data_IF_136707040671
#
_entry.id   IF_136707040671
#
_cell.length_a   1.000
_cell.length_b   1.000
_cell.length_c   1.000
_cell.angle_alpha   90.00
_cell.angle_beta   90.00
_cell.angle_gamma   90.00
#
_symmetry.space_group_name_H-M   'P 1'
#
loop_
_entity.id
_entity.type
_entity.pdbx_description
1 polymer ?
#
# COMPACT_ATOMS: atom_id res chain seq x y z
N UNK A 1 17.93 -1.55 24.89
CA UNK A 1 16.47 -1.17 24.92
C UNK A 1 15.73 -2.05 24.11
N UNK A 2 14.85 -3.52 24.58
CA UNK A 2 14.38 -3.94 23.58
C UNK A 2 12.74 -3.21 23.66
N UNK A 3 12.44 -2.96 22.28
CA UNK A 3 11.11 -2.49 21.93
C UNK A 3 10.33 -3.63 21.74
N UNK A 4 9.17 -4.41 22.71
CA UNK A 4 7.90 -4.90 22.21
C UNK A 4 7.10 -4.49 21.94
N UNK A 5 7.01 -5.22 20.40
CA UNK A 5 5.70 -4.32 19.14
C UNK A 5 4.47 -5.48 19.01
N UNK A 6 4.84 -6.30 19.90
CA UNK A 6 3.40 -6.81 19.46
C UNK A 6 1.96 -6.57 19.81
N UNK A 7 1.61 -5.45 20.75
CA UNK A 7 0.58 -4.59 21.24
C UNK A 7 0.55 -3.12 20.19
N UNK A 8 1.67 -3.01 19.43
CA UNK A 8 1.04 -1.68 18.57
C UNK A 8 1.30 -1.80 17.05
N UNK A 9 1.36 -3.40 16.70
CA UNK A 9 1.04 -2.89 15.07
C UNK A 9 0.15 -2.67 14.22
N UNK A 10 -0.74 -2.55 15.09
CA UNK A 10 -2.08 -2.28 14.90
C UNK A 10 -2.57 -1.00 14.43
N UNK A 11 -1.71 -0.13 14.85
CA UNK A 11 -1.38 1.05 14.31
C UNK A 11 -0.98 1.44 12.90
N UNK A 12 -0.72 0.44 12.40
CA UNK A 12 0.36 0.16 11.01
C UNK A 12 -1.23 -0.14 9.69
N UNK A 13 -1.64 -0.58 10.45
CA UNK A 13 -3.35 -1.13 9.47
C UNK A 13 -4.40 -0.43 9.63
N UNK A 14 -4.65 0.13 10.62
CA UNK A 14 -6.12 0.85 11.13
C UNK A 14 -5.51 2.85 11.02
N UNK A 15 -6.42 3.42 10.21
CA UNK A 15 -6.56 4.72 9.86
C UNK A 15 -6.13 5.40 11.51
N UNK A 16 -5.93 6.61 11.35
CA UNK A 16 -6.03 7.63 12.12
C UNK A 16 -7.42 7.95 12.83
N UNK A 17 -7.83 7.96 14.08
CA UNK A 17 -9.00 8.47 14.19
C UNK A 17 -9.17 10.04 14.42
N UNK A 18 -9.63 10.23 13.49
CA UNK A 18 -9.75 12.11 13.32
C UNK A 18 -10.88 12.32 13.98
N UNK A 19 -11.85 11.69 14.33
CA UNK A 19 -12.56 12.45 15.76
C UNK A 19 -12.75 11.69 16.63
N UNK A 20 -13.09 12.30 17.53
CA UNK A 20 -14.03 11.99 19.46
C UNK A 20 -15.07 11.07 18.76
N UNK A 21 -15.57 9.86 18.72
CA UNK A 21 -16.82 8.75 18.51
C UNK A 21 -17.72 10.20 18.88
N UNK A 22 -18.42 10.41 17.94
CA UNK A 22 -19.70 11.54 18.43
C UNK A 22 -20.76 10.62 19.12
N UNK A 23 -21.37 11.30 20.13
CA UNK A 23 -21.54 10.65 21.69
C UNK A 23 -21.48 10.91 22.94
N UNK A 24 -20.58 11.39 23.15
CA UNK A 24 -19.63 11.43 24.46
C UNK A 24 -21.07 11.73 25.81
N UNK A 25 -21.42 10.76 26.39
CA UNK A 25 -22.18 10.44 27.62
C UNK A 25 -21.46 10.50 28.22
N UNK A 26 -21.48 11.00 29.70
CA UNK A 26 -20.67 10.52 30.59
C UNK A 26 -21.12 9.18 31.45
N UNK A 27 -20.10 8.14 30.78
CA UNK A 27 -19.92 6.61 30.98
C UNK A 27 -18.93 6.15 30.06
N UNK A 28 -18.64 6.88 29.15
CA UNK A 28 -17.57 6.48 27.82
C UNK A 28 -15.78 6.48 28.23
N UNK A 29 -15.54 6.82 29.44
CA UNK A 29 -14.38 6.51 29.53
C UNK A 29 -13.35 5.79 28.88
N UNK A 30 -13.62 4.38 28.80
CA UNK A 30 -13.52 3.47 27.76
C UNK A 30 -13.20 3.63 26.33
N UNK A 31 -13.92 4.51 26.16
CA UNK A 31 -13.63 4.85 24.53
C UNK A 31 -12.85 6.18 24.53
N UNK A 32 -12.40 6.59 25.50
CA UNK A 32 -11.49 8.09 25.58
C UNK A 32 -10.27 7.85 25.54
N UNK A 33 -10.38 6.40 26.82
CA UNK A 33 -8.76 6.04 26.69
C UNK A 33 -7.86 5.22 25.65
N UNK A 34 -9.14 3.95 24.92
CA UNK A 34 -8.93 3.53 24.19
C UNK A 34 -8.14 4.74 22.80
N UNK A 35 -8.91 5.93 22.66
CA UNK A 35 -8.62 6.67 21.57
C UNK A 35 -7.37 7.32 22.19
N UNK A 36 -7.02 7.80 23.55
CA UNK A 36 -5.41 8.33 23.91
C UNK A 36 -4.31 7.08 23.63
N UNK A 37 -5.18 6.36 23.93
CA UNK A 37 -3.50 5.08 23.51
C UNK A 37 -3.72 4.91 22.78
N UNK A 38 -4.37 5.18 21.48
CA UNK A 38 -4.31 4.78 20.05
C UNK A 38 -3.44 6.10 19.76
N UNK A 39 -3.29 7.19 20.36
CA UNK A 39 -2.43 8.38 19.68
C UNK A 39 -0.97 8.24 20.58
N UNK A 40 -1.24 7.73 21.81
CA UNK A 40 0.16 7.08 21.73
C UNK A 40 1.21 6.35 21.44
N UNK A 41 0.09 4.88 20.73
CA UNK A 41 0.76 4.31 20.20
C UNK A 41 1.34 4.67 18.83
N UNK A 42 0.33 5.25 17.64
CA UNK A 42 1.05 5.77 16.97
C UNK A 42 2.20 6.73 16.84
N UNK A 43 2.34 7.77 17.55
CA UNK A 43 3.03 8.72 18.05
C UNK A 43 4.84 7.44 18.50
N UNK A 44 4.34 6.41 19.11
CA UNK A 44 5.80 5.87 19.66
C UNK A 44 6.24 4.91 18.04
N UNK A 45 5.33 4.39 17.57
CA UNK A 45 5.75 3.63 15.84
C UNK A 45 5.92 5.02 14.79
N UNK A 46 5.37 6.22 14.99
CA UNK A 46 6.17 7.30 14.26
C UNK A 46 7.70 7.25 14.82
N UNK A 47 8.08 8.19 15.73
CA UNK A 47 9.15 7.70 16.13
C UNK A 47 10.58 7.14 15.48
N UNK A 48 9.65 5.86 15.70
CA UNK A 48 11.02 4.47 15.23
C UNK A 48 10.59 4.25 13.69
N UNK A 49 9.71 4.49 13.44
CA UNK A 49 9.49 4.96 11.56
C UNK A 49 10.43 5.84 11.14
N UNK A 50 10.22 6.90 11.91
CA UNK A 50 11.34 8.20 10.96
C UNK A 50 12.33 7.97 11.23
N UNK A 51 13.02 7.46 12.74
CA UNK A 51 14.06 7.32 13.11
C UNK A 51 15.37 6.40 12.38
N UNK A 52 14.53 5.10 11.63
CA UNK A 52 14.49 4.49 10.77
C UNK A 52 15.41 4.52 9.60
N UNK A 53 14.80 5.69 8.84
CA UNK A 53 15.01 6.51 7.70
C UNK A 53 16.48 6.68 7.69
N UNK A 54 16.96 7.71 6.55
CA UNK A 54 18.24 8.30 5.93
C UNK A 54 17.16 10.11 6.10
N UNK A 55 18.23 10.80 7.08
CA UNK A 55 18.29 12.35 6.97
C UNK A 55 17.43 12.96 5.96
N UNK A 56 17.55 12.32 4.43
CA UNK A 56 16.79 12.90 3.22
C UNK A 56 15.63 12.53 3.13
N UNK A 57 14.94 10.88 3.62
CA UNK A 57 13.94 10.66 3.85
C UNK A 57 13.23 11.04 4.87
N UNK A 58 13.77 11.12 6.37
CA UNK A 58 12.76 11.46 7.30
C UNK A 58 12.05 12.92 6.88
N UNK A 59 13.22 13.93 6.40
CA UNK A 59 12.44 15.06 6.28
C UNK A 59 11.76 15.37 5.54
N UNK A 60 11.23 14.23 4.50
CA UNK A 60 10.28 14.61 3.31
C UNK A 60 8.91 13.56 4.08
N UNK A 61 9.39 13.32 5.38
CA UNK A 61 7.43 12.37 6.19
C UNK A 61 7.70 12.58 7.44
N UNK A 62 8.38 13.75 7.88
CA UNK A 62 8.37 14.23 9.20
C UNK A 62 7.17 14.90 9.73
N UNK A 63 6.23 15.70 8.44
CA UNK A 63 5.11 16.48 8.82
C UNK A 63 4.24 15.87 8.65
N UNK A 64 4.24 14.43 8.65
CA UNK A 64 2.87 14.06 8.75
C UNK A 64 2.70 12.74 9.78
N UNK A 65 1.66 13.03 10.93
CA UNK A 65 1.28 12.48 11.97
C UNK A 65 0.87 11.18 12.16
N UNK A 66 -0.09 10.21 10.59
CA UNK A 66 -0.45 9.32 10.60
C UNK A 66 0.62 8.66 9.85
N UNK A 67 1.07 7.42 11.02
CA UNK A 67 1.91 6.19 10.33
C UNK A 67 1.80 5.47 9.26
N UNK A 68 0.24 5.12 9.34
CA UNK A 68 -0.14 4.53 8.43
C UNK A 68 -0.14 5.28 6.81
N UNK A 69 -0.51 6.49 6.66
CA UNK A 69 -0.45 7.32 5.83
C UNK A 69 1.07 7.40 5.06
N UNK A 70 2.43 7.50 5.64
CA UNK A 70 3.59 7.27 5.77
C UNK A 70 3.92 6.32 5.01
N UNK A 71 3.90 4.54 5.85
CA UNK A 71 3.46 3.67 5.17
C UNK A 71 3.33 3.53 3.59
N UNK A 72 2.09 4.07 3.43
CA UNK A 72 1.43 3.63 1.92
C UNK A 72 2.12 4.63 0.87
N UNK A 73 2.42 5.84 1.50
CA UNK A 73 3.26 6.63 0.33
C UNK A 73 4.73 6.12 0.10
N UNK A 74 5.72 5.56 1.25
CA UNK A 74 6.85 4.69 0.82
C UNK A 74 6.41 3.33 0.10
N UNK A 75 5.27 2.65 0.30
CA UNK A 75 4.92 1.79 -0.51
C UNK A 75 5.11 1.86 -1.95
N UNK A 76 4.25 2.96 -2.09
CA UNK A 76 3.75 3.61 -3.37
C UNK A 76 5.25 3.84 -4.24
N UNK A 77 6.05 4.62 -3.67
CA UNK A 77 7.23 4.97 -4.02
C UNK A 77 8.55 4.61 -4.15
N UNK A 78 8.57 3.42 -3.40
CA UNK A 78 9.73 2.10 -3.51
C UNK A 78 9.04 1.05 -4.39
N UNK A 79 7.66 0.95 -4.47
CA UNK A 79 7.10 -0.38 -5.23
C UNK A 79 6.70 0.75 -7.24
N UNK A 80 6.71 2.10 -7.18
CA UNK A 80 6.51 2.67 -8.13
C UNK A 80 7.10 2.41 -9.49
N UNK A 81 8.16 1.95 -9.28
CA UNK A 81 9.15 1.34 -10.28
C UNK A 81 8.45 0.38 -10.83
N UNK A 82 8.03 -1.04 -9.89
CA UNK A 82 7.29 -2.31 -10.73
C UNK A 82 5.73 -2.05 -11.04
N UNK A 83 4.94 -0.76 -10.22
CA UNK A 83 4.50 -0.53 -10.99
C UNK A 83 3.73 -0.13 -12.29
N UNK A 84 4.87 0.94 -12.67
CA UNK A 84 5.32 1.84 -13.87
C UNK A 84 5.45 0.20 -14.89
N UNK A 85 6.56 -0.66 -14.82
CA UNK A 85 6.77 -1.93 -15.61
C UNK A 85 5.09 -2.73 -16.02
N UNK A 86 4.64 -3.04 -14.45
CA UNK A 86 3.58 -3.93 -14.68
C UNK A 86 2.42 -3.44 -15.07
N UNK A 87 2.18 -2.10 -15.23
CA UNK A 87 1.08 -1.31 -15.70
C UNK A 87 1.19 -1.45 -17.66
N UNK A 88 2.78 -1.37 -17.38
CA UNK A 88 3.02 -1.16 -19.04
C UNK A 88 2.76 -2.60 -19.73
N UNK A 89 3.32 -3.50 -18.71
CA UNK A 89 3.32 -5.13 -19.33
C UNK A 89 1.91 -5.59 -19.06
N UNK A 90 0.63 -5.08 -18.82
CA UNK A 90 -0.73 -5.30 -18.69
C UNK A 90 -1.41 -4.79 -19.91
N UNK A 91 -1.18 -3.06 -20.02
CA UNK A 91 -1.42 -2.50 -20.88
C UNK A 91 -1.00 -3.56 -22.55
N UNK A 92 -0.08 -3.69 -22.57
CA UNK A 92 0.39 -4.37 -23.68
C UNK A 92 -0.22 -5.65 -23.81
N UNK A 93 -0.46 -6.42 -22.77
CA UNK A 93 -1.15 -7.66 -22.69
C UNK A 93 -2.88 -7.25 -23.14
N UNK A 94 -3.42 -6.71 -22.55
CA UNK A 94 -4.76 -6.43 -23.18
C UNK A 94 -4.97 -5.65 -24.40
N UNK A 95 -4.09 -4.65 -24.66
CA UNK A 95 -3.47 -4.36 -26.13
C UNK A 95 -3.30 -5.28 -27.84
N UNK A 96 -3.36 -6.14 -27.09
CA UNK A 96 -2.74 -7.46 -27.78
C UNK A 96 -4.15 -8.50 -28.56
N UNK A 97 -4.94 -7.60 -29.24
CA UNK A 97 -6.05 -8.46 -29.71
C UNK A 97 -5.63 -9.08 -31.22
N UNK A 98 -6.14 -10.31 -31.07
CA UNK A 98 -6.07 -11.25 -32.00
C UNK A 98 -6.48 -10.52 -33.47
N UNK A 99 -6.10 -10.33 -34.48
CA UNK A 99 -6.58 -10.27 -35.55
C UNK A 99 -7.38 -11.52 -36.49
N UNK A 100 -8.59 -10.70 -37.18
CA UNK A 100 -8.98 -11.97 -37.78
C UNK A 100 -8.61 -12.02 -38.79
N UNK A 101 -8.53 -14.09 -38.91
CA UNK A 101 -7.79 -14.44 -40.02
C UNK A 101 -6.55 -14.64 -39.85
N UNK A 102 -5.66 -14.52 -38.74
CA UNK A 102 -4.64 -14.54 -38.03
C UNK A 102 -3.90 -15.72 -37.51
N UNK A 103 -3.34 -16.54 -37.53
CA UNK A 103 -2.62 -17.59 -36.79
C UNK A 103 -3.13 -17.39 -35.13
N UNK A 104 -3.86 -18.61 -34.71
CA UNK A 104 -4.25 -19.14 -33.07
C UNK A 104 -2.97 -18.87 -32.86
N UNK A 105 -1.94 -19.83 -33.47
CA UNK A 105 -0.78 -20.23 -32.93
C UNK A 105 0.60 -18.82 -32.56
N UNK A 106 0.41 -18.30 -33.46
CA UNK A 106 1.41 -17.25 -33.72
C UNK A 106 0.81 -16.50 -32.63
N UNK A 107 0.11 -16.04 -32.68
CA UNK A 107 -1.12 -15.08 -31.86
C UNK A 107 -0.48 -15.51 -30.37
N UNK A 108 -0.90 -16.56 -30.27
CA UNK A 108 -0.59 -17.84 -28.42
C UNK A 108 1.39 -17.31 -28.04
N UNK A 109 1.96 -17.44 -29.27
CA UNK A 109 3.57 -16.95 -28.52
C UNK A 109 3.81 -16.01 -28.78
N UNK A 110 3.04 -14.93 -29.07
CA UNK A 110 3.18 -13.72 -29.03
C UNK A 110 2.58 -13.14 -27.64
N UNK A 111 1.68 -13.82 -26.98
CA UNK A 111 0.99 -13.81 -25.52
C UNK A 111 2.27 -14.09 -24.57
N UNK A 112 2.74 -15.00 -24.88
CA UNK A 112 3.83 -15.60 -24.16
C UNK A 112 4.73 -15.04 -23.09
N UNK A 113 5.14 -14.20 -24.01
CA UNK A 113 6.22 -13.07 -23.15
C UNK A 113 5.72 -11.92 -22.27
N UNK A 114 4.57 -11.45 -22.34
CA UNK A 114 3.90 -10.32 -21.48
C UNK A 114 3.31 -11.46 -20.26
N UNK A 115 3.02 -12.81 -20.62
CA UNK A 115 2.22 -13.32 -19.33
C UNK A 115 3.33 -13.95 -18.36
N UNK A 116 4.61 -14.23 -19.02
CA UNK A 116 5.37 -14.93 -18.09
C UNK A 116 6.15 -13.48 -17.36
N UNK A 117 6.16 -12.40 -17.59
CA UNK A 117 6.61 -11.02 -17.32
C UNK A 117 5.48 -10.14 -16.27
N UNK A 118 4.31 -11.20 -16.36
CA UNK A 118 3.53 -10.85 -15.47
C UNK A 118 3.76 -11.63 -14.40
N UNK A 119 3.82 -12.91 -14.49
CA UNK A 119 3.87 -14.19 -13.42
C UNK A 119 5.16 -13.67 -12.72
N UNK A 120 6.17 -13.20 -12.99
CA UNK A 120 7.48 -12.95 -12.50
C UNK A 120 7.57 -11.24 -12.05
N UNK A 121 6.81 -10.57 -12.21
CA UNK A 121 6.52 -9.32 -11.29
C UNK A 121 5.58 -9.59 -10.09
N UNK A 122 5.16 -10.70 -9.79
CA UNK A 122 4.19 -11.29 -9.12
C UNK A 122 2.75 -10.26 -8.90
N UNK A 123 2.93 -9.83 -10.04
CA UNK A 123 1.53 -9.21 -10.48
C UNK A 123 0.14 -10.43 -10.35
N UNK A 124 -0.14 -11.27 -9.75
CA UNK A 124 -1.73 -12.12 -9.00
C UNK A 124 -2.56 -11.15 -9.30
N UNK A 125 -3.00 -11.57 -10.30
CA UNK A 125 -5.02 -10.83 -10.70
C UNK A 125 -5.53 -10.81 -9.19
N UNK A 126 -5.00 -10.58 -7.88
CA UNK A 126 -5.80 -10.67 -7.12
C UNK A 126 -6.71 -8.76 -7.23
N UNK A 127 -8.10 -9.46 -7.78
CA UNK A 127 -9.32 -8.86 -8.21
C UNK A 127 -8.81 -7.29 -7.85
N UNK A 128 -8.46 -6.98 -6.42
CA UNK A 128 -8.50 -5.61 -5.77
C UNK A 128 -7.28 -4.58 -6.05
N UNK A 129 -6.52 -5.45 -6.63
CA UNK A 129 -4.96 -5.21 -6.87
C UNK A 129 -5.08 -4.36 -8.71
N UNK A 130 -5.85 -5.29 -8.84
CA UNK A 130 -5.66 -5.32 -10.74
C UNK A 130 -6.46 -4.30 -11.33
N UNK A 131 -7.11 -4.16 -10.54
CA UNK A 131 -8.40 -2.93 -10.53
C UNK A 131 -8.00 -1.71 -10.51
N UNK A 132 -6.58 -1.35 -10.11
CA UNK A 132 -5.98 -0.09 -9.85
C UNK A 132 -5.05 0.16 -10.54
N UNK A 133 -4.39 -1.10 -10.81
CA UNK A 133 -3.51 -1.08 -12.44
C UNK A 133 -4.17 -1.18 -13.73
N UNK A 134 -5.30 -0.79 -13.72
CA UNK A 134 -6.25 -0.49 -14.96
C UNK A 134 -7.25 0.54 -15.05
N UNK A 135 -7.40 1.33 -14.04
CA UNK A 135 -7.86 2.37 -13.46
C UNK A 135 -6.99 3.98 -14.30
N UNK A 136 -5.99 3.73 -14.06
CA UNK A 136 -4.48 4.83 -13.97
C UNK A 136 -3.04 4.74 -14.96
#
# INVERSE_FOLDING_TARGET
MVLDFKNQTYVLNKSLPRTLPEGFLPGERLTFEKFTQWQENNRKVHSIVLGSMSNEIQKQYERYEDVLFIMHRMKRTLCGTEWHIRYAVTKRFFDMIMIKGSSVREHRVMMLSPVEKLKDLQAYFKEEETYVDLIL
#
